data_IF_032871327945
#
_entry.id   IF_032871327945
#
_cell.length_a   1.000
_cell.length_b   1.000
_cell.length_c   1.000
_cell.angle_alpha   90.00
_cell.angle_beta   90.00
_cell.angle_gamma   90.00
#
_symmetry.space_group_name_H-M   'P 1'
#
loop_
_entity.id
_entity.type
_entity.pdbx_description
1 polymer ?
#
# COMPACT_ATOMS: atom_id res chain seq x y z
N UNK A 1 58.54 -47.77 -0.22
CA UNK A 1 56.76 -47.99 -0.69
C UNK A 1 56.38 -47.17 0.09
N UNK A 2 56.02 -45.74 0.28
CA UNK A 2 55.69 -44.62 1.02
C UNK A 2 53.80 -44.55 0.60
N UNK A 3 53.17 -45.08 1.55
CA UNK A 3 51.67 -44.63 1.88
C UNK A 3 51.53 -43.21 1.42
N UNK A 4 50.46 -42.71 0.96
CA UNK A 4 50.29 -41.18 1.32
C UNK A 4 48.68 -41.15 1.68
N UNK A 5 48.99 -40.64 2.62
CA UNK A 5 47.12 -40.36 3.49
C UNK A 5 46.44 -39.32 2.50
N UNK A 6 45.62 -39.18 2.57
CA UNK A 6 44.49 -38.29 1.86
C UNK A 6 44.02 -37.18 3.11
N UNK A 7 44.13 -36.13 3.18
CA UNK A 7 43.60 -35.19 4.02
C UNK A 7 42.14 -35.05 3.24
N UNK A 8 41.04 -34.92 4.38
CA UNK A 8 40.03 -34.81 4.61
C UNK A 8 39.83 -33.25 4.55
N UNK A 9 39.14 -32.30 3.58
CA UNK A 9 38.95 -31.08 4.36
C UNK A 9 37.14 -30.98 4.37
N UNK A 10 37.20 -31.07 5.56
CA UNK A 10 35.98 -30.71 6.31
C UNK A 10 35.86 -29.28 5.95
N UNK A 11 34.43 -28.84 5.13
CA UNK A 11 34.07 -27.91 5.01
C UNK A 11 32.62 -27.65 6.14
N UNK A 12 33.15 -26.84 6.87
CA UNK A 12 32.57 -26.35 7.62
C UNK A 12 31.32 -25.08 6.86
N UNK A 13 29.94 -25.65 7.20
CA UNK A 13 28.98 -24.53 6.53
C UNK A 13 28.57 -23.91 7.73
N UNK A 14 29.16 -22.28 7.73
CA UNK A 14 28.75 -21.78 8.46
C UNK A 14 27.01 -21.12 8.34
N UNK A 15 26.12 -22.13 9.10
CA UNK A 15 24.81 -21.33 9.21
C UNK A 15 24.99 -19.79 9.74
N UNK A 16 24.36 -18.72 8.45
CA UNK A 16 23.93 -17.92 8.59
C UNK A 16 23.12 -17.77 9.72
N UNK A 17 22.82 -16.45 10.48
CA UNK A 17 22.03 -16.05 11.57
C UNK A 17 21.07 -15.64 10.94
N UNK A 18 20.04 -16.66 11.24
CA UNK A 18 18.39 -15.95 10.84
C UNK A 18 18.22 -14.87 11.27
N UNK A 19 18.09 -13.35 11.22
CA UNK A 19 17.89 -12.04 11.35
C UNK A 19 16.41 -12.50 11.74
N UNK A 20 15.99 -11.88 13.26
CA UNK A 20 14.53 -11.99 13.66
C UNK A 20 13.59 -11.53 13.01
N UNK A 21 12.97 -11.71 12.72
CA UNK A 21 11.53 -11.31 11.94
C UNK A 21 11.12 -9.79 12.78
N UNK A 22 11.23 -8.85 12.02
CA UNK A 22 10.74 -7.53 13.16
C UNK A 22 9.60 -7.55 13.39
N UNK A 23 9.34 -8.14 14.95
CA UNK A 23 8.06 -8.01 15.15
C UNK A 23 7.20 -6.84 15.13
N UNK A 24 5.77 -7.39 13.84
CA UNK A 24 4.78 -5.78 13.63
C UNK A 24 4.79 -5.43 15.47
N UNK A 25 4.81 -3.92 15.00
CA UNK A 25 4.49 -3.20 16.37
C UNK A 25 3.08 -3.82 16.64
N UNK A 26 2.38 -3.73 17.62
CA UNK A 26 1.39 -3.98 18.25
C UNK A 26 0.89 -2.38 18.43
N UNK A 27 -0.85 -2.08 17.99
CA UNK A 27 -0.84 -1.03 17.95
C UNK A 27 -1.63 -0.55 19.35
N UNK A 28 -1.97 0.69 19.95
CA UNK A 28 -2.88 1.10 21.14
C UNK A 28 -4.43 0.82 20.52
N UNK A 29 -4.93 -0.76 21.61
CA UNK A 29 -6.06 -1.00 21.58
C UNK A 29 -7.42 0.34 21.10
N UNK A 30 -7.33 1.54 21.91
CA UNK A 30 -8.07 2.58 21.51
C UNK A 30 -7.66 2.75 20.43
N UNK A 31 -6.98 3.41 19.44
CA UNK A 31 -6.73 3.57 18.38
C UNK A 31 -6.92 2.63 17.22
N UNK A 32 -6.97 1.07 17.37
CA UNK A 32 -7.35 0.26 16.89
C UNK A 32 -8.73 0.09 16.43
N UNK A 33 -9.53 -0.20 17.94
CA UNK A 33 -10.75 0.03 18.21
C UNK A 33 -11.29 1.72 17.14
N UNK A 34 -11.07 2.95 17.25
CA UNK A 34 -11.43 3.90 16.60
C UNK A 34 -11.06 3.54 14.99
N UNK A 35 -9.81 3.19 14.84
CA UNK A 35 -10.00 2.68 12.67
C UNK A 35 -10.91 1.89 12.15
N UNK A 36 -10.97 0.47 13.00
CA UNK A 36 -11.64 -0.36 12.80
C UNK A 36 -13.15 0.50 12.68
N UNK A 37 -13.35 1.24 13.50
CA UNK A 37 -15.09 1.68 13.68
C UNK A 37 -15.19 2.43 12.64
N UNK A 38 -14.58 3.00 11.82
CA UNK A 38 -14.28 4.23 10.43
C UNK A 38 -14.56 3.08 9.39
N UNK A 39 -13.98 2.19 9.32
CA UNK A 39 -14.14 1.29 8.11
C UNK A 39 -15.62 0.44 8.59
N UNK A 40 -15.87 -0.33 9.72
CA UNK A 40 -16.83 -0.81 10.24
C UNK A 40 -18.02 -0.17 9.70
N UNK A 41 -18.78 1.49 9.81
CA UNK A 41 -19.43 2.33 9.42
C UNK A 41 -19.29 2.64 7.74
N UNK A 42 -18.39 2.16 7.34
CA UNK A 42 -18.82 2.97 6.00
C UNK A 42 -18.61 1.83 4.89
N UNK A 43 -17.56 0.57 4.94
CA UNK A 43 -17.82 -0.26 4.16
C UNK A 43 -18.88 -1.12 3.52
N UNK A 44 -20.34 -0.79 4.39
CA UNK A 44 -21.67 -1.33 3.84
C UNK A 44 -22.47 0.16 3.79
N UNK A 45 -22.04 1.35 4.02
CA UNK A 45 -23.01 2.32 3.70
C UNK A 45 -22.75 2.81 2.27
N UNK A 46 -23.70 2.37 2.07
CA UNK A 46 -24.15 2.77 0.23
C UNK A 46 -23.82 4.46 -0.25
N UNK A 47 -24.40 5.13 0.42
CA UNK A 47 -24.25 6.85 0.26
C UNK A 47 -23.88 7.51 1.27
N UNK A 48 -23.42 8.77 1.10
CA UNK A 48 -23.08 9.05 -0.30
C UNK A 48 -21.74 8.29 -1.24
N UNK A 49 -22.26 8.63 -2.43
CA UNK A 49 -21.47 7.71 -3.28
C UNK A 49 -20.94 7.94 -4.58
N UNK A 50 -19.88 7.78 -4.93
CA UNK A 50 -19.27 8.22 -6.21
C UNK A 50 -18.51 7.20 -7.03
N UNK A 51 -19.29 6.78 -8.18
CA UNK A 51 -18.96 5.99 -9.49
C UNK A 51 -18.59 7.06 -10.43
N UNK A 52 -17.42 5.67 -10.81
CA UNK A 52 -16.34 6.52 -11.70
C UNK A 52 -16.35 5.46 -12.91
N UNK A 53 -17.13 5.60 -13.61
CA UNK A 53 -17.41 4.81 -14.86
C UNK A 53 -17.83 5.79 -15.95
N UNK A 54 -17.37 4.95 -17.30
CA UNK A 54 -18.29 5.56 -18.48
C UNK A 54 -19.50 4.83 -18.54
N UNK A 55 -20.72 5.30 -18.75
CA UNK A 55 -21.78 5.13 -19.38
C UNK A 55 -21.40 4.70 -20.89
N UNK A 56 -22.16 3.45 -21.00
CA UNK A 56 -22.58 2.95 -22.37
C UNK A 56 -23.81 3.07 -22.40
N UNK A 57 -24.86 2.93 -21.81
CA UNK A 57 -25.96 3.24 -22.20
C UNK A 57 -26.94 3.39 -20.72
N UNK A 58 -28.17 3.39 -20.63
CA UNK A 58 -29.67 3.83 -19.36
C UNK A 58 -28.95 1.81 -18.48
N UNK A 59 -28.47 1.12 -19.15
CA UNK A 59 -28.59 -0.48 -18.36
C UNK A 59 -27.17 0.09 -17.30
N UNK A 60 -26.27 0.93 -17.48
CA UNK A 60 -25.37 1.05 -16.76
C UNK A 60 -25.78 2.32 -15.61
N UNK A 61 -26.88 2.70 -15.51
CA UNK A 61 -26.92 4.05 -14.20
C UNK A 61 -28.03 2.64 -13.25
N UNK A 62 -26.89 2.44 -12.27
CA UNK A 62 -27.66 1.22 -11.43
C UNK A 62 -26.90 2.06 -10.06
N UNK A 63 -27.68 1.54 -9.05
CA UNK A 63 -27.39 2.27 -7.37
C UNK A 63 -25.42 1.07 -7.76
N UNK A 64 -24.63 1.58 -6.40
CA UNK A 64 -23.45 0.65 -5.98
C UNK A 64 -23.52 -0.65 -6.11
N UNK A 65 -24.63 -0.89 -4.86
CA UNK A 65 -24.70 -2.11 -4.35
C UNK A 65 -25.00 -3.19 -5.80
N UNK A 66 -25.16 -2.80 -7.17
CA UNK A 66 -26.07 -3.44 -8.20
C UNK A 66 -24.55 -3.62 -9.20
N UNK A 67 -24.25 -2.63 -9.01
CA UNK A 67 -22.96 -2.42 -9.89
C UNK A 67 -21.95 -3.21 -9.02
N UNK A 68 -20.93 -3.34 -8.37
CA UNK A 68 -19.78 -3.58 -7.25
C UNK A 68 -20.57 -3.64 -5.77
N UNK A 69 -21.17 -5.45 -5.78
CA UNK A 69 -22.05 -5.66 -4.63
C UNK A 69 -21.25 -6.08 -3.12
N UNK A 70 -19.31 -6.48 -3.59
CA UNK A 70 -18.98 -6.59 -3.20
C UNK A 70 -17.80 -5.49 -2.31
N UNK A 71 -17.44 -4.40 -3.39
CA UNK A 71 -17.11 -3.23 -2.45
C UNK A 71 -17.83 -2.09 -2.92
N UNK A 72 -19.08 -2.04 -2.38
CA UNK A 72 -19.71 -0.75 -2.74
C UNK A 72 -20.17 0.65 -1.90
N UNK A 73 -19.18 0.26 -1.06
CA UNK A 73 -19.64 1.57 0.02
C UNK A 73 -18.51 2.27 0.65
N UNK A 74 -18.05 3.02 1.78
CA UNK A 74 -16.93 3.58 1.93
C UNK A 74 -16.71 5.01 0.60
N UNK A 75 -18.02 5.45 0.00
CA UNK A 75 -17.88 6.83 -1.17
C UNK A 75 -17.70 6.30 -2.66
N UNK A 76 -16.51 5.40 -2.55
CA UNK A 76 -16.28 4.96 -3.80
C UNK A 76 -15.53 3.70 -3.66
N UNK A 77 -15.40 2.79 -4.82
CA UNK A 77 -14.97 1.78 -5.15
C UNK A 77 -13.06 1.61 -4.32
N UNK A 78 -12.41 2.17 -4.39
CA UNK A 78 -11.28 2.01 -3.88
C UNK A 78 -10.84 2.22 -1.94
N UNK A 79 -11.69 2.86 -1.85
CA UNK A 79 -11.76 2.85 -0.53
C UNK A 79 -12.83 2.18 -0.16
N UNK A 80 -13.77 1.54 -0.59
CA UNK A 80 -14.33 0.41 -0.36
C UNK A 80 -13.23 -0.88 0.02
N UNK A 81 -12.72 -0.86 -0.91
CA UNK A 81 -11.37 -2.42 -0.98
C UNK A 81 -10.45 -2.36 0.13
N UNK A 82 -9.56 -0.58 0.36
CA UNK A 82 -8.93 -0.30 1.52
C UNK A 82 -9.46 -0.23 2.87
N UNK A 83 -10.95 -0.24 3.33
CA UNK A 83 -11.75 -0.33 4.39
C UNK A 83 -11.62 -1.26 4.60
N UNK A 84 -11.61 -2.44 3.69
CA UNK A 84 -11.75 -4.00 3.86
C UNK A 84 -10.16 -4.66 4.10
N UNK A 85 -9.63 -4.18 3.78
CA UNK A 85 -8.27 -4.39 3.99
C UNK A 85 -7.51 -4.22 5.12
N UNK A 86 -8.03 -2.89 6.09
CA UNK A 86 -8.15 -2.52 7.24
C UNK A 86 -9.02 -3.85 8.10
N UNK A 87 -10.21 -4.07 7.62
CA UNK A 87 -10.52 -4.71 8.96
C UNK A 87 -9.89 -6.21 8.88
N UNK A 88 -9.41 -6.74 7.52
CA UNK A 88 -8.59 -7.74 7.28
C UNK A 88 -7.50 -7.82 8.36
N UNK A 89 -6.62 -6.78 8.07
CA UNK A 89 -5.08 -6.08 8.72
C UNK A 89 -5.34 -5.91 10.59
N UNK A 90 -6.90 -5.72 10.57
CA UNK A 90 -6.57 -5.72 12.25
C UNK A 90 -7.31 -6.86 12.63
N UNK A 91 -7.93 -7.34 11.82
CA UNK A 91 -8.47 -8.87 12.83
C UNK A 91 -7.42 -9.61 13.01
N UNK A 92 -6.61 -9.66 12.40
CA UNK A 92 -5.19 -10.23 12.09
C UNK A 92 -4.50 -10.26 13.37
N UNK A 93 -4.26 -8.66 12.84
CA UNK A 93 -3.38 -8.54 13.79
C UNK A 93 -3.48 -8.55 15.72
N UNK A 94 -4.65 -8.09 15.67
CA UNK A 94 -5.44 -7.87 17.16
C UNK A 94 -6.96 -8.83 17.08
N UNK A 95 -6.72 -10.09 17.01
CA UNK A 95 -7.77 -11.21 17.05
C UNK A 95 -8.55 -11.31 18.78
N UNK A 96 -8.02 -10.77 19.70
CA UNK A 96 -8.73 -10.70 20.88
C UNK A 96 -9.45 -10.01 21.27
N UNK A 97 -9.29 -8.27 20.42
CA UNK A 97 -10.26 -7.06 20.73
C UNK A 97 -11.58 -7.61 20.21
N UNK A 98 -12.42 -6.88 20.76
CA UNK A 98 -13.82 -6.95 19.95
C UNK A 98 -14.59 -6.51 18.97
N UNK A 99 -13.69 -5.57 18.59
CA UNK A 99 -13.21 -5.29 17.12
C UNK A 99 -12.99 -5.97 16.04
N UNK A 100 -12.40 -6.79 16.22
CA UNK A 100 -12.03 -8.45 15.36
C UNK A 100 -13.03 -9.45 14.64
N UNK A 101 -14.39 -9.59 16.00
CA UNK A 101 -15.29 -10.16 15.58
C UNK A 101 -16.05 -9.05 14.78
N UNK A 102 -15.98 -7.96 14.44
CA UNK A 102 -17.39 -7.68 13.90
C UNK A 102 -16.80 -7.20 12.95
N UNK A 103 -14.91 -6.98 12.35
CA UNK A 103 -14.47 -7.05 11.16
C UNK A 103 -14.50 -8.20 10.62
N UNK A 104 -14.62 -9.19 11.15
CA UNK A 104 -14.44 -11.04 10.48
C UNK A 104 -16.50 -10.91 10.04
N UNK A 105 -17.45 -10.65 10.46
CA UNK A 105 -18.54 -10.59 10.20
C UNK A 105 -18.93 -9.82 9.18
N UNK A 106 -18.24 -8.02 8.70
CA UNK A 106 -18.56 -7.75 7.98
C UNK A 106 -17.54 -8.00 6.68
N UNK A 107 -16.69 -8.73 6.56
CA UNK A 107 -15.46 -9.56 5.81
C UNK A 107 -16.72 -10.67 5.22
N UNK A 108 -17.10 -11.06 6.17
CA UNK A 108 -18.01 -12.50 5.73
C UNK A 108 -19.08 -12.25 4.56
N UNK A 109 -19.75 -11.01 5.39
CA UNK A 109 -20.66 -10.66 4.51
C UNK A 109 -20.79 -10.34 3.16
N UNK A 110 -19.36 -9.40 2.67
CA UNK A 110 -19.01 -8.82 1.27
C UNK A 110 -18.33 -9.93 0.51
N UNK A 111 -17.69 -10.96 1.02
CA UNK A 111 -16.90 -11.98 0.45
C UNK A 111 -17.97 -13.27 0.25
N UNK A 112 -18.81 -13.35 -0.80
CA UNK A 112 -19.48 -13.75 -1.13
C UNK A 112 -19.67 -14.83 -2.46
N UNK A 113 -19.39 -16.05 -2.98
CA UNK A 113 -19.07 -16.31 -4.63
C UNK A 113 -20.19 -15.23 -5.21
N UNK A 114 -21.44 -15.16 -5.20
CA UNK A 114 -22.23 -14.19 -5.59
C UNK A 114 -22.19 -13.32 -5.92
N UNK A 115 -21.89 -12.24 -4.64
CA UNK A 115 -21.35 -11.20 -5.35
C UNK A 115 -20.15 -10.66 -6.21
N UNK A 116 -19.29 -11.84 -5.71
CA UNK A 116 -17.46 -11.86 -6.68
C UNK A 116 -18.05 -12.07 -8.34
N UNK A 117 -18.92 -12.90 -8.67
CA UNK A 117 -19.09 -12.77 -9.36
C UNK A 117 -19.95 -11.90 -10.47
N UNK A 118 -21.18 -11.06 -9.93
CA UNK A 118 -21.43 -9.92 -10.40
C UNK A 118 -20.70 -9.30 -10.31
N UNK A 119 -19.56 -8.47 -9.83
CA UNK A 119 -18.79 -7.41 -9.44
C UNK A 119 -17.64 -7.78 -10.45
N UNK A 120 -17.23 -9.16 -10.84
CA UNK A 120 -16.37 -9.73 -11.37
C UNK A 120 -17.03 -9.27 -13.30
N UNK A 121 -18.25 -9.31 -13.43
CA UNK A 121 -19.16 -9.17 -14.57
C UNK A 121 -19.39 -7.71 -14.59
N UNK A 122 -19.51 -6.86 -14.08
CA UNK A 122 -19.12 -5.53 -13.97
C UNK A 122 -17.93 -5.08 -14.37
N UNK A 123 -16.83 -5.22 -13.80
CA UNK A 123 -15.40 -5.31 -14.22
C UNK A 123 -15.21 -5.60 -15.57
N UNK A 124 -15.83 -6.78 -15.79
CA UNK A 124 -15.37 -7.00 -17.35
C UNK A 124 -16.85 -6.56 -18.51
N UNK A 125 -17.54 -5.43 -18.10
CA UNK A 125 -18.34 -4.79 -19.05
C UNK A 125 -17.29 -3.96 -19.92
N UNK A 126 -18.34 -3.64 -21.05
CA UNK A 126 -17.20 -2.51 -22.06
C UNK A 126 -17.65 -1.04 -21.29
N UNK A 127 -16.24 -0.57 -21.79
CA UNK A 127 -15.78 0.64 -21.01
C UNK A 127 -15.41 1.17 -19.83
N UNK A 128 -15.18 -0.38 -19.14
CA UNK A 128 -14.12 -0.99 -17.65
C UNK A 128 -12.83 -0.94 -17.62
N UNK A 129 -11.97 -1.16 -19.09
CA UNK A 129 -10.79 -1.56 -18.76
C UNK A 129 -9.75 -0.33 -17.88
N UNK A 130 -10.10 1.07 -17.86
CA UNK A 130 -9.30 1.85 -17.19
C UNK A 130 -9.99 1.89 -15.65
N UNK A 131 -11.23 1.35 -15.48
CA UNK A 131 -11.95 1.24 -14.18
C UNK A 131 -11.22 1.23 -13.01
N UNK A 132 -10.82 2.09 -11.69
CA UNK A 132 -9.52 1.63 -10.66
C UNK A 132 -8.17 1.52 -11.26
N UNK A 133 -7.97 2.05 -12.15
CA UNK A 133 -6.30 1.71 -12.72
C UNK A 133 -5.62 3.34 -12.66
N UNK A 134 -4.23 2.73 -11.55
CA UNK A 134 -3.96 1.88 -10.93
C UNK A 134 -4.63 1.72 -9.40
N UNK A 135 -4.56 2.42 -8.91
CA UNK A 135 -4.74 2.28 -7.37
C UNK A 135 -5.51 1.56 -6.32
N UNK A 136 -6.90 1.50 -7.22
CA UNK A 136 -8.09 0.39 -7.18
C UNK A 136 -7.25 -0.81 -6.82
N UNK A 137 -6.94 -1.30 -7.77
CA UNK A 137 -6.40 -2.51 -8.37
C UNK A 137 -5.00 -2.73 -7.67
N UNK A 138 -4.38 -1.82 -6.91
CA UNK A 138 -3.09 -2.29 -6.48
C UNK A 138 -3.61 -2.26 -4.47
N UNK A 139 -4.94 -1.96 -4.35
CA UNK A 139 -5.49 -2.02 -2.79
C UNK A 139 -6.04 -3.05 -3.20
N UNK A 140 -6.94 -3.60 -3.97
CA UNK A 140 -7.33 -5.03 -3.65
C UNK A 140 -5.97 -6.36 -3.82
N UNK A 141 -4.91 -6.17 -4.21
CA UNK A 141 -4.11 -6.62 -4.81
C UNK A 141 -3.26 -6.62 -3.19
N UNK A 142 -3.22 -5.78 -1.87
CA UNK A 142 -2.81 -5.42 -1.21
C UNK A 142 -3.85 -6.20 0.07
N UNK A 143 -5.22 -6.21 -0.66
CA UNK A 143 -5.90 -7.00 0.50
C UNK A 143 -6.11 -8.31 0.21
N UNK A 144 -5.64 -9.18 -1.07
CA UNK A 144 -5.08 -10.19 -1.03
C UNK A 144 -3.64 -11.03 -0.31
N UNK A 145 -3.13 -9.74 -0.40
CA UNK A 145 -1.29 -10.15 0.01
C UNK A 145 -1.72 -10.34 1.78
N UNK A 146 -2.43 -9.38 2.46
CA UNK A 146 -2.92 -9.40 3.68
C UNK A 146 -3.75 -10.87 4.12
N UNK A 147 -4.81 -10.99 2.90
CA UNK A 147 -5.28 -12.86 3.56
C UNK A 147 -4.66 -14.06 3.45
N UNK A 148 -3.88 -13.59 2.42
CA UNK A 148 -2.58 -15.21 1.97
C UNK A 148 -2.17 -14.97 3.29
N UNK A 149 -1.40 -13.82 3.78
CA UNK A 149 -0.49 -13.75 4.80
C UNK A 149 -1.16 -14.21 6.57
N UNK A 150 -2.35 -14.03 6.40
CA UNK A 150 -3.06 -14.58 7.76
C UNK A 150 -3.76 -15.78 7.81
N UNK A 151 -2.66 -16.58 8.14
CA UNK A 151 -3.30 -18.04 8.80
C UNK A 151 -4.09 -18.53 9.34
N UNK A 152 -5.28 -18.49 8.72
CA UNK A 152 -6.28 -18.52 9.62
C UNK A 152 -7.77 -18.95 7.85
N UNK A 153 -8.22 -20.18 8.73
CA UNK A 153 -9.55 -20.91 8.01
C UNK A 153 -10.24 -19.96 7.05
N UNK A 154 -10.92 -19.04 8.03
CA UNK A 154 -11.77 -17.75 7.17
C UNK A 154 -11.05 -17.13 6.36
N UNK A 155 -9.70 -16.45 6.45
CA UNK A 155 -9.18 -15.72 5.55
C UNK A 155 -8.60 -16.34 4.18
N UNK A 156 -8.19 -17.93 4.72
CA UNK A 156 -7.98 -18.90 3.23
C UNK A 156 -9.65 -18.47 2.65
N UNK A 157 -10.31 -19.29 3.36
CA UNK A 157 -11.59 -19.40 2.49
C UNK A 157 -12.38 -17.90 1.48
N UNK A 158 -11.95 -16.95 2.08
CA UNK A 158 -12.06 -15.17 1.27
C UNK A 158 -10.95 -14.97 0.51
N UNK A 159 -9.76 -15.67 0.72
CA UNK A 159 -9.07 -15.40 -0.24
C UNK A 159 -9.24 -16.13 -1.75
N UNK A 160 -9.71 -17.46 -1.38
CA UNK A 160 -10.82 -18.61 -2.07
C UNK A 160 -11.45 -17.62 -3.07
N UNK A 161 -12.49 -17.64 -2.45
CA UNK A 161 -13.94 -16.50 -3.10
C UNK A 161 -13.42 -15.09 -3.88
N UNK A 162 -12.24 -14.34 -2.75
CA UNK A 162 -11.98 -13.23 -4.00
C UNK A 162 -10.89 -13.59 -5.37
N UNK A 163 -11.07 -14.89 -5.73
CA UNK A 163 -9.47 -15.05 -6.44
C UNK A 163 -10.08 -14.73 -8.08
N UNK A 164 -10.94 -14.98 -8.28
CA UNK A 164 -11.26 -14.13 -9.46
C UNK A 164 -11.24 -12.70 -9.83
N UNK A 165 -11.66 -11.57 -8.50
CA UNK A 165 -11.32 -10.35 -8.85
C UNK A 165 -10.02 -9.85 -8.65
N UNK A 166 -8.70 -10.83 -7.86
CA UNK A 166 -7.48 -11.14 -8.00
C UNK A 166 -7.00 -11.53 -9.13
N UNK A 167 -7.45 -11.97 -10.28
CA UNK A 167 -7.03 -12.51 -11.61
C UNK A 167 -7.33 -11.52 -12.34
N UNK A 168 -8.24 -11.10 -12.36
CA UNK A 168 -8.92 -9.81 -13.43
C UNK A 168 -7.89 -8.82 -12.62
N UNK A 169 -7.76 -8.37 -11.68
CA UNK A 169 -6.60 -7.05 -11.57
C UNK A 169 -5.09 -7.39 -11.85
N UNK A 170 -4.81 -8.21 -12.04
CA UNK A 170 -3.69 -9.01 -12.08
C UNK A 170 -3.72 -8.81 -14.03
N UNK A 171 -4.99 -9.39 -14.46
CA UNK A 171 -4.67 -9.11 -16.27
C UNK A 171 -4.60 -7.88 -16.64
N UNK A 172 -5.54 -7.09 -16.40
CA UNK A 172 -5.54 -5.88 -16.03
C UNK A 172 -4.10 -4.93 -16.29
N UNK A 173 -3.46 -5.01 -15.06
CA UNK A 173 -2.11 -4.52 -14.94
C UNK A 173 -1.36 -4.86 -16.14
N UNK A 174 -1.05 -6.67 -16.28
CA UNK A 174 -0.14 -7.00 -17.05
C UNK A 174 -0.38 -6.81 -18.59
N UNK A 175 -1.91 -5.73 -18.75
CA UNK A 175 -2.56 -6.16 -20.11
C UNK A 175 -1.62 -4.31 -20.45
N UNK A 176 -1.94 -3.67 -19.61
CA UNK A 176 -1.62 -2.16 -19.67
C UNK A 176 -0.29 -1.66 -19.11
N UNK A 177 0.44 -2.82 -18.64
CA UNK A 177 1.86 -1.83 -18.11
C UNK A 177 2.52 -1.65 -19.35
N UNK A 178 2.80 -2.78 -20.28
CA UNK A 178 3.54 -2.89 -21.01
C UNK A 178 3.25 -1.62 -22.21
N UNK A 179 2.19 -1.15 -22.45
CA UNK A 179 2.14 -0.15 -23.17
C UNK A 179 2.00 1.45 -22.45
N UNK A 180 1.99 1.46 -21.14
CA UNK A 180 2.68 3.02 -20.66
C UNK A 180 3.67 3.12 -21.01
N UNK A 181 4.07 4.16 -22.25
CA UNK A 181 5.75 4.41 -22.05
C UNK A 181 6.22 5.30 -20.99
N UNK A 182 5.24 6.15 -20.58
CA UNK A 182 6.04 7.18 -19.19
C UNK A 182 5.29 6.96 -17.88
N UNK A 183 5.84 7.19 -16.61
CA UNK A 183 5.15 6.95 -15.27
C UNK A 183 4.47 7.82 -15.33
N UNK A 184 3.24 7.83 -14.21
CA UNK A 184 2.47 9.23 -13.80
C UNK A 184 3.05 9.78 -12.57
N UNK A 185 3.44 10.52 -12.28
CA UNK A 185 3.86 11.41 -11.03
C UNK A 185 2.96 12.45 -10.57
N UNK A 186 1.70 12.08 -9.94
CA UNK A 186 0.99 12.86 -9.31
C UNK A 186 1.07 12.28 -8.26
N UNK A 187 0.25 13.24 -7.44
CA UNK A 187 0.27 13.21 -5.56
C UNK A 187 -1.37 12.57 -5.77
N UNK A 188 -1.90 11.68 -7.00
CA UNK A 188 -3.15 11.30 -6.27
C UNK A 188 -3.11 9.89 -7.21
N UNK A 189 -4.69 9.26 -7.20
CA UNK A 189 -4.48 8.27 -7.23
C UNK A 189 -4.28 7.13 -8.98
N UNK A 190 -3.63 8.46 -9.53
CA UNK A 190 -2.66 7.63 -11.34
C UNK A 190 -1.52 7.48 -10.45
N UNK A 191 -1.50 7.60 -9.25
CA UNK A 191 0.33 7.18 -9.52
C UNK A 191 0.70 6.20 -9.76
N UNK A 192 1.98 5.79 -10.44
CA UNK A 192 2.79 4.47 -10.50
C UNK A 192 3.21 4.43 -9.44
N UNK A 193 4.35 4.87 -8.82
CA UNK A 193 5.04 4.20 -8.21
C UNK A 193 4.79 3.56 -6.57
N UNK A 194 3.67 4.52 -5.87
CA UNK A 194 2.85 3.95 -5.12
C UNK A 194 2.29 2.99 -5.49
N UNK A 195 1.56 2.66 -6.30
CA UNK A 195 0.48 1.45 -6.99
C UNK A 195 1.29 0.17 -7.18
N UNK A 196 2.45 0.65 -7.65
CA UNK A 196 4.10 -0.22 -7.75
C UNK A 196 4.28 -1.01 -6.84
N UNK A 197 4.32 -0.21 -5.56
CA UNK A 197 5.01 -0.96 -4.49
C UNK A 197 4.25 -1.45 -3.78
N UNK A 198 2.77 -1.30 -3.82
CA UNK A 198 1.47 -2.48 -3.43
C UNK A 198 1.60 -3.68 -4.50
N UNK A 199 1.75 -3.25 -5.65
CA UNK A 199 1.62 -4.81 -6.19
C UNK A 199 2.75 -5.35 -6.24
N UNK A 200 3.61 -5.27 -6.00
CA UNK A 200 5.11 -5.85 -5.83
C UNK A 200 4.83 -6.45 -4.47
N UNK A 201 4.33 -5.62 -3.66
CA UNK A 201 4.30 -6.32 -2.15
C UNK A 201 3.55 -7.86 -2.55
N UNK A 202 2.55 -7.74 -2.92
CA UNK A 202 1.45 -8.37 -3.13
C UNK A 202 2.48 -9.34 -3.94
N UNK A 203 2.75 -9.19 -4.80
CA UNK A 203 3.48 -10.53 -5.85
C UNK A 203 4.68 -11.65 -4.96
N UNK A 204 5.42 -10.41 -4.01
CA UNK A 204 5.75 -11.52 -3.00
C UNK A 204 5.56 -12.50 -2.28
N UNK A 205 4.39 -12.03 -1.72
CA UNK A 205 3.33 -13.04 -1.07
C UNK A 205 2.98 -13.55 -1.70
N UNK A 206 1.83 -13.50 -2.42
CA UNK A 206 1.37 -14.65 -3.83
C UNK A 206 2.19 -15.65 -4.31
N UNK A 207 3.75 -15.31 -4.43
CA UNK A 207 4.64 -16.15 -5.18
C UNK A 207 4.65 -15.73 -6.93
N UNK A 208 3.97 -14.66 -7.35
CA UNK A 208 4.26 -14.47 -8.31
C UNK A 208 5.14 -13.64 -9.28
N UNK A 209 6.05 -14.72 -9.24
CA UNK A 209 7.46 -13.96 -9.72
C UNK A 209 7.33 -13.64 -11.26
N UNK A 210 6.32 -13.79 -12.26
CA UNK A 210 6.30 -12.54 -13.11
C UNK A 210 5.66 -11.28 -13.18
N UNK A 211 4.61 -11.24 -12.38
CA UNK A 211 4.59 -9.78 -11.85
C UNK A 211 5.41 -9.07 -11.07
N UNK A 212 5.76 -10.03 -10.30
CA UNK A 212 7.27 -9.12 -9.58
C UNK A 212 8.42 -8.65 -10.58
N UNK A 213 8.44 -9.98 -11.49
CA UNK A 213 9.92 -9.47 -12.37
C UNK A 213 9.25 -8.25 -13.78
N UNK A 214 7.91 -8.01 -13.79
CA UNK A 214 7.27 -6.69 -14.26
C UNK A 214 7.43 -5.59 -14.05
N UNK A 215 7.12 -5.42 -12.64
CA UNK A 215 7.22 -4.39 -11.83
C UNK A 215 8.43 -4.03 -11.50
N UNK A 216 9.68 -5.13 -11.05
CA UNK A 216 10.90 -4.28 -10.91
C UNK A 216 11.13 -3.80 -12.17
N UNK A 217 11.21 -4.62 -13.23
CA UNK A 217 11.83 -3.97 -14.90
C UNK A 217 11.02 -2.66 -15.27
N UNK A 218 10.15 -2.33 -14.98
CA UNK A 218 9.57 -1.16 -15.29
C UNK A 218 9.98 -0.28 -14.12
N UNK A 219 10.02 -0.27 -13.20
CA UNK A 219 10.79 0.80 -12.04
C UNK A 219 11.63 0.88 -12.50
N UNK A 220 12.52 0.14 -12.61
CA UNK A 220 14.11 0.11 -12.86
C UNK A 220 14.00 1.03 -14.47
N UNK A 221 13.14 0.67 -15.09
CA UNK A 221 13.47 1.50 -17.01
C UNK A 221 12.76 2.96 -16.68
N UNK A 222 11.45 2.96 -15.69
CA UNK A 222 11.51 4.78 -15.52
C UNK A 222 12.34 5.69 -14.72
N UNK A 223 12.73 5.05 -13.61
CA UNK A 223 12.99 5.51 -12.21
C UNK A 223 14.45 5.59 -12.01
N UNK A 224 15.63 4.62 -12.64
CA UNK A 224 16.82 4.64 -12.12
C UNK A 224 17.60 5.80 -12.61
N UNK A 225 17.11 6.16 -13.79
CA UNK A 225 17.77 7.23 -14.14
C UNK A 225 17.73 8.44 -13.80
N UNK A 226 16.48 8.81 -12.53
CA UNK A 226 16.23 10.23 -11.92
C UNK A 226 16.27 10.68 -10.95
N UNK A 227 17.46 11.94 -11.39
CA UNK A 227 17.96 12.56 -10.48
C UNK A 227 17.37 14.07 -10.02
N UNK A 228 17.40 14.51 -8.88
CA UNK A 228 17.33 15.87 -8.15
C UNK A 228 15.52 16.04 -8.35
N UNK A 229 14.86 15.03 -7.60
CA UNK A 229 13.37 15.46 -7.65
C UNK A 229 12.74 16.67 -7.06
N UNK A 230 12.33 17.11 -7.49
CA UNK A 230 11.68 18.89 -6.74
C UNK A 230 10.81 18.69 -5.82
N UNK A 231 11.25 18.00 -4.64
CA UNK A 231 10.69 18.13 -3.53
C UNK A 231 9.95 19.15 -2.76
N UNK A 232 10.72 20.09 -3.06
CA UNK A 232 10.22 21.77 -3.08
C UNK A 232 8.62 22.29 -3.75
N UNK A 233 8.64 21.23 -4.77
CA UNK A 233 7.00 21.37 -5.12
C UNK A 233 6.09 20.98 -4.67
N UNK A 234 6.09 19.72 -3.60
CA UNK A 234 5.42 18.86 -3.37
C UNK A 234 4.74 19.67 -1.91
N UNK A 235 3.59 20.06 -1.28
CA UNK A 235 2.41 19.40 -1.96
C UNK A 235 1.72 20.14 -3.37
N UNK A 236 1.32 19.17 -4.19
CA UNK A 236 0.24 20.06 -5.47
C UNK A 236 -1.00 20.26 -4.52
N UNK A 237 -1.88 20.87 -4.38
CA UNK A 237 -2.65 21.57 -3.70
C UNK A 237 -3.62 20.49 -3.21
N UNK A 238 -3.93 19.14 -3.85
CA UNK A 238 -4.86 18.57 -3.23
C UNK A 238 -3.99 16.68 -3.51
N UNK A 239 -2.68 17.20 -3.21
CA UNK A 239 -1.73 15.52 -3.33
C UNK A 239 -2.10 15.02 -1.60
N UNK A 240 -2.86 13.58 -2.06
CA UNK A 240 -2.20 12.73 -0.50
C UNK A 240 -1.21 11.61 -0.96
N UNK A 241 -0.69 11.52 -1.49
CA UNK A 241 0.64 11.20 -2.03
C UNK A 241 1.73 12.11 -2.28
N UNK A 242 3.31 11.60 -1.69
CA UNK A 242 4.30 12.45 -2.46
C UNK A 242 5.11 11.72 -3.49
N UNK A 243 4.90 12.43 -5.25
CA UNK A 243 5.57 11.79 -6.13
C UNK A 243 6.79 11.24 -5.87
N UNK A 244 7.96 12.33 -5.31
CA UNK A 244 9.27 12.11 -5.31
C UNK A 244 9.02 11.06 -4.13
N UNK A 245 8.54 10.84 -3.06
CA UNK A 245 8.69 9.98 -1.81
C UNK A 245 8.47 8.58 -2.35
N UNK A 246 6.90 8.53 -2.74
CA UNK A 246 7.06 7.43 -3.44
C UNK A 246 7.61 6.89 -4.39
N UNK A 247 7.66 7.28 -5.01
CA UNK A 247 9.19 6.98 -5.99
C UNK A 247 10.30 5.94 -5.23
N UNK A 248 10.91 7.22 -4.23
CA UNK A 248 12.01 6.64 -3.26
C UNK A 248 11.77 4.98 -2.49
N UNK A 249 10.12 5.24 -2.18
CA UNK A 249 9.97 4.20 -1.58
C UNK A 249 9.63 2.85 -2.33
N UNK A 250 9.07 2.84 -3.36
CA UNK A 250 9.42 2.36 -4.31
C UNK A 250 10.71 1.51 -4.65
N UNK A 251 11.76 2.13 -5.06
CA UNK A 251 12.73 2.40 -5.11
C UNK A 251 13.54 1.78 -4.24
N UNK A 252 13.43 1.39 -3.24
CA UNK A 252 14.08 0.70 -1.97
C UNK A 252 13.77 -0.37 -2.12
N UNK A 253 12.52 -1.11 -2.98
CA UNK A 253 12.37 -2.24 -2.84
C UNK A 253 12.62 -3.09 -3.67
N UNK A 254 13.31 -2.27 -5.42
CA UNK A 254 13.82 -2.72 -6.48
C UNK A 254 15.47 -2.91 -6.15
N UNK A 255 16.15 -2.60 -5.54
CA UNK A 255 17.38 -1.86 -5.67
C UNK A 255 17.90 -2.91 -4.22
N UNK A 256 19.11 -2.93 -4.50
CA UNK A 256 19.88 -3.94 -3.29
C UNK A 256 20.15 -2.51 -2.08
N UNK A 257 20.61 -2.69 -0.77
CA UNK A 257 20.95 -1.28 -0.41
C UNK A 257 21.86 -0.17 -0.45
N UNK A 258 22.81 -1.13 -1.39
CA UNK A 258 24.06 -0.55 -1.70
C UNK A 258 23.76 0.55 -2.64
N UNK A 259 22.96 0.10 -3.90
CA UNK A 259 22.51 0.55 -5.03
C UNK A 259 21.41 1.29 -4.86
N UNK A 260 20.71 1.21 -4.16
CA UNK A 260 19.53 2.26 -3.08
C UNK A 260 20.38 3.40 -2.22
N UNK A 261 21.35 3.34 -1.69
CA UNK A 261 22.04 4.15 -0.91
C UNK A 261 22.54 5.58 -2.34
N UNK A 262 23.10 4.55 -3.01
CA UNK A 262 23.69 5.25 -4.32
C UNK A 262 22.65 5.99 -5.04
N UNK A 263 21.51 5.64 -5.17
CA UNK A 263 20.65 6.35 -5.78
C UNK A 263 20.09 7.84 -5.59
N UNK A 264 19.22 7.34 -4.14
CA UNK A 264 18.90 8.00 -3.57
C UNK A 264 19.88 9.79 -3.21
N UNK A 265 20.99 9.45 -3.30
CA UNK A 265 21.82 10.25 -3.11
C UNK A 265 22.02 11.31 -3.92
N UNK A 266 21.69 10.88 -5.18
CA UNK A 266 21.31 11.54 -6.66
C UNK A 266 19.92 12.53 -6.92
N UNK A 267 18.62 11.47 -6.56
CA UNK A 267 17.70 11.61 -6.13
C UNK A 267 17.28 12.88 -5.48
N UNK A 268 17.54 12.28 -4.15
CA UNK A 268 17.13 13.78 -3.14
C UNK A 268 18.85 14.43 -2.53
N UNK A 269 19.52 14.80 -3.31
CA UNK A 269 20.77 15.20 -2.95
C UNK A 269 20.80 15.85 -1.56
N UNK A 270 19.72 16.84 -1.30
CA UNK A 270 19.77 17.54 0.09
C UNK A 270 19.78 17.06 0.89
N UNK A 271 18.99 16.07 0.81
CA UNK A 271 18.77 14.46 1.81
C UNK A 271 20.57 14.40 2.53
N UNK A 272 20.97 14.24 2.30
CA UNK A 272 22.66 14.45 2.51
C UNK A 272 23.43 15.14 3.18
N UNK A 273 22.58 16.66 3.45
CA UNK A 273 23.25 17.61 4.19
C UNK A 273 22.49 17.85 5.26
N UNK A 274 21.22 16.87 5.50
CA UNK A 274 19.97 17.60 6.95
C UNK A 274 20.87 16.72 8.01
N UNK A 275 20.55 17.57 9.23
CA UNK A 275 20.65 17.06 10.59
C UNK A 275 19.69 17.05 11.10
N UNK A 276 18.34 17.81 11.33
CA UNK A 276 16.83 17.67 11.26
C UNK A 276 15.99 17.24 10.95
N UNK A 277 15.15 16.98 12.19
CA UNK A 277 14.16 16.26 11.46
C UNK A 277 12.94 17.07 10.35
N UNK A 278 12.69 18.01 10.74
CA UNK A 278 11.81 19.71 10.23
C UNK A 278 12.17 19.73 8.83
N UNK A 279 13.42 19.35 8.20
CA UNK A 279 13.76 19.34 6.79
C UNK A 279 12.63 19.02 5.88
N UNK A 280 12.24 18.49 6.10
CA UNK A 280 10.58 18.46 5.38
C UNK A 280 9.23 18.54 6.39
N UNK A 281 8.82 19.94 5.94
CA UNK A 281 7.45 19.94 6.87
C UNK A 281 6.27 19.19 6.49
N UNK A 282 5.72 18.95 7.48
CA UNK A 282 3.73 18.47 7.35
C UNK A 282 3.61 19.48 6.62
N UNK A 283 2.66 19.11 5.33
CA UNK A 283 1.78 19.99 4.65
C UNK A 283 0.23 20.19 6.16
N UNK A 284 0.20 21.00 5.70
CA UNK A 284 -1.19 22.13 6.41
C UNK A 284 -2.53 22.20 5.90
N UNK A 285 -3.62 21.66 6.78
CA UNK A 285 -5.04 21.64 5.91
C UNK A 285 -5.28 22.83 6.34
N UNK A 286 -6.06 23.23 6.18
CA UNK A 286 -6.73 24.62 5.92
C UNK A 286 -8.17 24.87 6.65
N UNK A 287 -9.11 23.76 5.66
CA UNK A 287 -10.40 23.30 5.95
C UNK A 287 -10.77 21.85 5.94
N UNK A 288 -10.74 21.28 6.66
CA UNK A 288 -10.99 19.73 6.69
C UNK A 288 -12.36 19.70 6.29
N UNK A 289 -13.70 20.34 6.43
CA UNK A 289 -14.62 20.26 5.48
C UNK A 289 -14.98 20.09 4.27
N UNK A 290 -13.60 20.53 3.66
CA UNK A 290 -13.47 20.67 2.20
C UNK A 290 -12.90 19.25 2.10
N UNK A 291 -13.45 17.89 1.20
CA UNK A 291 -12.87 16.89 1.02
C UNK A 291 -11.64 16.74 0.25
N UNK A 292 -11.31 17.74 -0.43
CA UNK A 292 -10.25 17.42 -1.54
C UNK A 292 -8.66 18.42 -0.53
N UNK A 293 -9.24 19.54 0.31
CA UNK A 293 -8.15 19.84 1.26
C UNK A 293 -7.91 19.17 2.23
N UNK A 294 -8.52 18.29 2.42
CA UNK A 294 -8.63 17.31 3.70
C UNK A 294 -7.31 15.85 3.28
N UNK A 295 -7.27 16.13 1.68
CA UNK A 295 -6.34 15.20 1.43
C UNK A 295 -4.78 15.41 2.31
N UNK A 296 -4.38 16.08 2.59
CA UNK A 296 -2.89 16.91 3.15
C UNK A 296 -2.91 15.96 4.06
N UNK A 297 -4.17 15.68 5.48
CA UNK A 297 -3.95 14.83 6.29
C UNK A 297 -3.47 13.46 5.58
N UNK A 298 -4.34 12.68 4.82
CA UNK A 298 -3.01 11.76 3.77
C UNK A 298 -2.25 12.26 3.85
N UNK A 299 -1.63 12.73 2.87
CA UNK A 299 -0.42 13.10 2.57
C UNK A 299 0.39 13.19 3.87
N UNK A 300 0.33 13.18 4.68
CA UNK A 300 0.80 13.18 6.14
C UNK A 300 1.39 11.91 6.56
N UNK A 301 -0.01 11.31 6.57
CA UNK A 301 0.34 10.08 6.61
C UNK A 301 1.51 9.02 5.79
N UNK A 302 1.05 9.44 4.46
CA UNK A 302 1.65 9.04 3.51
C UNK A 302 2.95 8.80 3.49
N UNK A 303 3.36 10.04 3.59
CA UNK A 303 5.04 10.81 4.09
C UNK A 303 5.84 9.77 4.74
N UNK A 304 4.68 9.42 5.80
CA UNK A 304 5.34 9.31 7.70
C UNK A 304 5.35 7.96 7.37
N UNK A 305 4.80 7.14 6.14
CA UNK A 305 5.13 5.65 6.20
C UNK A 305 6.42 5.55 5.04
N UNK A 306 6.45 6.11 4.03
CA UNK A 306 7.24 6.19 2.67
C UNK A 306 8.66 7.04 3.65
N UNK A 307 9.18 7.47 4.43
CA UNK A 307 10.22 8.03 4.87
C UNK A 307 10.37 6.85 5.84
N UNK A 308 9.81 6.64 6.78
CA UNK A 308 9.97 5.47 7.48
C UNK A 308 10.41 3.92 6.26
N UNK A 309 9.80 3.63 5.32
CA UNK A 309 10.16 3.12 4.13
C UNK A 309 12.10 3.35 3.42
N UNK A 310 11.97 4.50 3.02
CA UNK A 310 12.96 5.18 2.72
C UNK A 310 14.16 4.42 3.94
N UNK A 311 13.82 5.02 5.10
CA UNK A 311 14.81 4.70 5.91
C UNK A 311 15.57 3.45 6.22
N UNK A 312 14.59 2.16 6.03
CA UNK A 312 14.65 1.10 5.95
C UNK A 312 15.40 0.14 4.91
N UNK A 313 15.19 1.16 3.71
CA UNK A 313 16.18 0.11 2.63
C UNK A 313 17.40 0.83 2.91
N UNK A 314 18.13 1.90 3.34
CA UNK A 314 18.99 2.10 3.35
C UNK A 314 19.86 1.04 4.36
N UNK A 315 21.51 0.96 4.19
CA UNK A 315 22.19 0.46 5.44
C UNK A 315 22.49 0.59 6.70
N UNK A 316 22.32 0.04 7.60
CA UNK A 316 22.52 0.36 9.04
C UNK A 316 22.79 1.12 9.68
N UNK A 317 24.04 1.84 9.32
CA UNK A 317 25.12 2.57 9.72
C UNK A 317 24.41 4.03 8.79
N UNK A 318 24.07 3.83 7.72
CA UNK A 318 23.96 5.23 6.85
C UNK A 318 22.87 6.21 7.97
N UNK A 319 23.94 7.52 7.18
CA UNK A 319 23.26 8.63 8.63
C UNK A 319 22.15 9.71 8.18
N UNK A 320 21.71 9.09 6.97
CA UNK A 320 20.43 9.88 6.45
C UNK A 320 19.32 9.15 7.45
N UNK A 321 19.85 8.09 7.99
CA UNK A 321 18.24 7.33 8.27
C UNK A 321 17.71 8.20 9.57
N UNK A 322 18.18 8.51 11.00
CA UNK A 322 17.65 9.34 11.43
C UNK A 322 17.07 10.88 11.21
N UNK A 323 17.42 11.21 10.56
CA UNK A 323 16.76 12.66 9.62
C UNK A 323 15.46 11.80 9.15
N UNK A 324 15.75 10.55 8.20
CA UNK A 324 14.17 10.30 7.96
C UNK A 324 13.32 9.74 8.93
N UNK A 325 13.96 8.95 9.74
CA UNK A 325 12.88 8.63 10.86
C UNK A 325 12.51 10.20 11.99
N UNK A 326 12.91 10.66 11.95
CA UNK A 326 12.76 12.04 12.28
C UNK A 326 11.53 12.76 11.34
N UNK A 327 11.37 13.15 10.61
CA UNK A 327 10.21 13.46 9.47
C UNK A 327 9.40 13.13 9.71
N UNK A 328 9.41 11.56 9.91
CA UNK A 328 8.45 10.02 9.81
C UNK A 328 7.96 10.88 11.46
N UNK A 329 8.30 10.75 11.98
CA UNK A 329 7.47 11.46 13.30
C UNK A 329 7.08 12.67 13.14
N UNK A 330 7.09 13.73 12.59
CA UNK A 330 6.35 14.88 12.60
C UNK A 330 5.23 14.49 11.82
N UNK A 331 5.52 13.96 10.55
CA UNK A 331 4.22 13.86 9.69
C UNK A 331 3.40 13.24 10.32
N UNK A 332 3.59 12.48 10.92
CA UNK A 332 2.90 11.27 11.35
C UNK A 332 1.66 11.59 12.86
N UNK A 333 2.32 12.71 14.05
CA UNK A 333 2.23 13.44 14.90
C UNK A 333 0.95 14.73 14.36
N UNK A 334 1.50 15.23 13.33
CA UNK A 334 0.49 15.91 12.80
C UNK A 334 -0.75 15.18 11.90
N UNK A 335 -0.84 13.58 11.43
CA UNK A 335 -2.03 13.57 10.76
C UNK A 335 -2.85 12.68 11.47
N UNK A 336 -2.26 11.71 12.66
CA UNK A 336 -2.79 11.05 13.55
C UNK A 336 -4.22 11.01 14.09
N UNK A 337 -4.07 12.92 14.71
CA UNK A 337 -5.05 13.17 15.02
C UNK A 337 -6.47 13.31 14.78
N UNK A 338 -6.17 13.86 13.02
CA UNK A 338 -7.01 13.99 12.27
C UNK A 338 -8.15 12.86 11.93
N UNK A 339 -7.23 11.35 12.13
CA UNK A 339 -8.26 10.41 11.80
C UNK A 339 -9.15 10.16 12.89
N UNK A 340 -10.32 10.89 12.50
CA UNK A 340 -11.76 11.04 13.65
C UNK A 340 -13.48 10.48 12.68
N UNK A 341 -13.07 10.50 11.29
CA UNK A 341 -14.34 10.25 11.24
C UNK A 341 -15.64 11.74 11.04
N UNK A 342 -15.18 12.79 11.41
CA UNK A 342 -16.18 13.84 11.68
C UNK A 342 -16.52 14.42 10.18
N UNK A 343 -15.38 14.55 9.52
CA UNK A 343 -16.16 14.72 8.08
C UNK A 343 -15.77 13.58 6.94
N UNK A 344 -16.86 13.02 6.69
CA UNK A 344 -16.91 11.39 5.95
C UNK A 344 -16.45 11.41 4.25
N UNK A 345 -16.72 12.37 3.73
CA UNK A 345 -16.14 12.15 2.58
C UNK A 345 -14.48 12.58 2.00
N UNK A 346 -14.50 13.78 3.00
CA UNK A 346 -12.25 13.95 3.37
C UNK A 346 -11.74 12.99 4.45
N UNK A 347 -12.70 11.94 5.30
CA UNK A 347 -11.99 11.60 6.16
C UNK A 347 -12.30 9.79 6.06
N UNK A 348 -13.41 9.24 5.39
CA UNK A 348 -13.70 7.51 5.50
C UNK A 348 -12.56 6.88 5.52
N UNK A 349 -11.71 7.42 4.47
CA UNK A 349 -10.43 6.52 4.13
C UNK A 349 -9.05 6.95 4.66
N UNK A 350 -9.36 8.04 5.38
CA UNK A 350 -7.70 8.10 6.82
C UNK A 350 -7.20 6.96 7.58
N UNK A 351 -8.43 6.05 7.57
CA UNK A 351 -8.39 4.83 8.77
C UNK A 351 -7.40 4.21 7.90
N UNK A 352 -7.58 3.65 6.96
CA UNK A 352 -6.89 2.81 6.00
C UNK A 352 -5.20 3.18 6.07
N UNK A 353 -5.26 4.40 5.56
CA UNK A 353 -3.75 4.91 6.25
C UNK A 353 -2.76 5.34 7.11
N UNK A 354 -3.39 5.37 8.47
CA UNK A 354 -3.62 5.31 9.44
C UNK A 354 -2.88 3.97 10.16
N UNK A 355 -3.60 2.76 9.56
CA UNK A 355 -3.43 1.52 9.74
C UNK A 355 -2.54 1.27 9.22
N UNK A 356 -1.80 1.49 7.45
CA UNK A 356 -1.37 1.40 6.82
C UNK A 356 0.38 1.71 7.54
N UNK A 357 0.38 2.94 8.19
CA UNK A 357 1.54 3.61 8.82
C UNK A 357 1.95 2.81 9.89
N UNK A 358 0.78 2.59 10.98
CA UNK A 358 1.03 2.17 11.83
C UNK A 358 1.37 0.40 12.20
N UNK A 359 0.88 -0.33 11.52
CA UNK A 359 0.81 -1.65 10.74
C UNK A 359 1.99 -2.15 10.81
N UNK A 360 2.98 -1.35 9.78
CA UNK A 360 4.53 -1.90 9.27
C UNK A 360 3.81 -2.06 8.41
N UNK A 361 3.24 -2.30 7.46
CA UNK A 361 2.73 -2.43 5.58
C UNK A 361 3.97 -1.95 4.86
N UNK A 362 4.41 -2.48 3.80
CA UNK A 362 5.03 -2.03 3.05
C UNK A 362 6.64 -2.20 3.79
N UNK A 363 6.50 -2.52 4.67
CA UNK A 363 8.32 -2.60 5.46
C UNK A 363 8.60 -3.99 5.75
N UNK A 364 8.04 -4.66 4.65
CA UNK A 364 8.47 -6.42 4.68
C UNK A 364 10.12 -6.21 3.86
N UNK A 365 10.88 -6.78 5.03
CA UNK A 365 12.72 -7.15 4.48
C UNK A 365 12.50 -7.23 3.09
N UNK A 366 12.68 -6.73 2.57
CA UNK A 366 13.55 -7.12 1.17
C UNK A 366 14.15 -8.04 1.63
N UNK A 367 14.04 -9.43 0.82
CA UNK A 367 14.42 -10.81 0.34
C UNK A 367 15.65 -10.86 0.72
N UNK A 368 16.09 -11.20 1.78
CA UNK A 368 17.61 -11.47 1.93
C UNK A 368 17.93 -11.84 0.42
N UNK A 369 19.04 -11.40 -0.06
CA UNK A 369 19.59 -11.80 -1.26
C UNK A 369 20.32 -13.04 -0.77
N UNK A 370 19.48 -14.30 -1.48
CA UNK A 370 20.51 -15.37 -1.68
C UNK A 370 22.14 -15.32 -1.98
#
# INVERSE_FOLDING_TARGET
MSVARPWLLLLAIAAAPVLPAQAEVAMDPAATGRFAQLALTCVHLEYPNKISHTLQGDADVRPPRELTPVFYGCYDWHSAVHGHWLLARLARLEPDVAVAVKARDALATSFTDARVSTELAYLRGAGRASFERPYGLAWLLQLMAELRAWPDPDAERWAATLRPLESEAVARIQSWLPKLRYPIRVGEHAQTAFAFGLIRDWAVVAGDAGVRDLIDERSRSYYLADINCPLDYEPSGEDFLSPCLAEADLMRRVLTPLEFAGWLARFLPRLSSVSSADWLAPGIVTDRSDPKLAHIDGLNLSRAWMLRGIASGLPAGDARRAALEGAARLHAEAALPAVTGEHYEGGHWLGSFAVYLLGGSGRTAGAAAE
#
